data_IF_748272693809
#
_entry.id   IF_748272693809
#
_cell.length_a   1.000
_cell.length_b   1.000
_cell.length_c   1.000
_cell.angle_alpha   90.00
_cell.angle_beta   90.00
_cell.angle_gamma   90.00
#
_symmetry.space_group_name_H-M   'P 1'
#
loop_
_entity.id
_entity.type
_entity.pdbx_description
1 polymer ?
#
# COMPACT_ATOMS: atom_id res chain seq x y z
N UNK A 1 19.70 -52.66 36.25
CA UNK A 1 18.13 -52.55 34.94
C UNK A 1 17.61 -51.41 35.80
N UNK A 2 18.19 -50.44 34.56
CA UNK A 2 17.26 -49.38 34.77
C UNK A 2 18.29 -48.46 33.68
N UNK A 3 18.18 -48.40 32.42
CA UNK A 3 17.75 -47.91 31.19
C UNK A 3 18.02 -46.04 31.40
N UNK A 4 18.85 -45.52 31.14
CA UNK A 4 18.83 -43.91 30.71
C UNK A 4 19.38 -43.29 30.03
N UNK A 5 18.20 -43.07 28.11
CA UNK A 5 18.42 -42.55 26.95
C UNK A 5 19.15 -41.35 27.24
N UNK A 6 20.31 -41.27 26.36
CA UNK A 6 20.75 -39.96 26.27
C UNK A 6 19.97 -39.62 25.07
N UNK A 7 19.53 -38.09 25.18
CA UNK A 7 18.52 -37.84 24.05
C UNK A 7 19.55 -36.52 24.00
N UNK A 8 20.15 -36.32 23.01
CA UNK A 8 20.94 -35.02 22.65
C UNK A 8 20.20 -34.38 21.55
N UNK A 9 19.14 -33.43 22.22
CA UNK A 9 18.52 -32.27 21.33
C UNK A 9 19.71 -31.59 20.61
N UNK A 10 19.89 -31.78 19.26
CA UNK A 10 20.80 -31.25 18.50
C UNK A 10 19.63 -29.61 18.66
N UNK A 11 20.30 -28.83 19.59
CA UNK A 11 19.41 -27.67 19.68
C UNK A 11 20.53 -26.65 18.48
N UNK A 12 20.60 -26.39 17.28
CA UNK A 12 20.82 -25.66 16.32
C UNK A 12 20.63 -23.95 16.70
N UNK A 13 21.46 -23.41 17.65
CA UNK A 13 21.69 -22.30 18.39
C UNK A 13 22.08 -21.52 16.69
N UNK A 14 20.80 -20.67 16.31
CA UNK A 14 20.78 -19.49 15.34
C UNK A 14 21.65 -18.93 16.07
N UNK A 15 22.46 -18.08 14.89
CA UNK A 15 23.73 -17.29 15.54
C UNK A 15 22.99 -15.67 16.12
N UNK A 16 23.01 -16.08 17.47
CA UNK A 16 22.23 -14.54 17.55
C UNK A 16 23.14 -13.66 16.90
N UNK A 17 21.96 -12.24 16.73
CA UNK A 17 22.98 -11.64 15.34
C UNK A 17 23.67 -10.71 16.53
N UNK A 18 24.66 -10.58 15.75
CA UNK A 18 26.10 -10.11 15.98
C UNK A 18 26.06 -8.13 15.95
N UNK A 19 26.32 -8.01 17.55
CA UNK A 19 26.00 -6.68 17.96
C UNK A 19 26.63 -5.36 16.60
N UNK A 20 25.57 -5.08 15.47
CA UNK A 20 25.66 -4.38 14.62
C UNK A 20 25.87 -2.71 15.03
N UNK A 21 27.40 -2.32 14.38
CA UNK A 21 27.82 -0.48 15.01
C UNK A 21 26.96 0.15 14.24
N UNK A 22 27.61 1.78 14.75
CA UNK A 22 26.48 2.64 14.51
C UNK A 22 26.16 2.85 12.82
N UNK A 23 24.68 2.88 12.75
CA UNK A 23 23.80 3.14 11.94
C UNK A 23 24.38 3.89 10.59
N UNK A 24 24.33 3.72 9.58
CA UNK A 24 24.98 4.92 8.48
C UNK A 24 24.40 6.28 8.55
N UNK A 25 25.11 7.37 8.59
CA UNK A 25 24.58 8.76 8.89
C UNK A 25 23.74 9.08 7.39
N UNK A 26 22.96 9.21 7.40
CA UNK A 26 22.08 9.79 6.08
C UNK A 26 22.45 11.31 6.49
N UNK A 27 23.00 11.71 5.06
CA UNK A 27 23.76 13.04 4.84
C UNK A 27 22.80 13.70 3.15
N UNK A 28 20.96 14.23 3.59
CA UNK A 28 20.96 14.06 2.36
C UNK A 28 19.80 15.75 1.95
N UNK A 29 19.63 16.58 1.55
CA UNK A 29 19.05 17.61 2.13
C UNK A 29 17.44 17.38 1.57
N UNK A 30 16.30 18.05 2.21
CA UNK A 30 14.76 17.14 2.59
C UNK A 30 13.91 17.68 1.02
N UNK A 31 13.80 16.93 0.28
CA UNK A 31 13.51 16.83 -1.08
C UNK A 31 12.13 17.54 -0.85
N UNK A 32 11.30 18.04 -1.75
CA UNK A 32 9.71 18.19 -2.52
C UNK A 32 9.15 17.76 -3.27
N UNK A 33 8.11 16.83 -3.20
CA UNK A 33 7.30 16.44 -4.38
C UNK A 33 5.88 17.71 -3.64
N UNK A 34 5.43 18.08 -5.05
CA UNK A 34 4.11 18.87 -5.63
C UNK A 34 2.89 18.60 -5.97
N UNK A 35 2.26 18.39 -5.46
CA UNK A 35 0.68 17.75 -5.95
C UNK A 35 -0.20 19.27 -6.32
N UNK A 36 -0.30 19.58 -7.47
CA UNK A 36 -0.86 20.45 -8.07
C UNK A 36 -2.65 20.15 -8.51
N UNK A 37 -3.16 21.24 -8.24
CA UNK A 37 -4.76 20.86 -8.97
C UNK A 37 -4.95 20.77 -10.75
N UNK A 38 -5.03 19.13 -10.33
CA UNK A 38 -5.46 18.72 -12.09
C UNK A 38 -6.32 17.85 -12.39
N UNK A 39 -7.76 18.38 -12.40
CA UNK A 39 -9.14 17.77 -12.01
C UNK A 39 -9.45 16.89 -13.54
N UNK A 40 -9.12 15.62 -13.57
CA UNK A 40 -10.16 14.71 -14.64
C UNK A 40 -8.50 14.82 -15.70
N UNK A 41 -7.73 14.68 -15.72
CA UNK A 41 -5.76 15.03 -16.49
C UNK A 41 -5.64 13.34 -16.28
N UNK A 42 -5.63 13.08 -15.18
CA UNK A 42 -5.16 12.05 -15.09
C UNK A 42 -6.02 10.37 -14.76
N UNK A 43 -5.77 8.99 -15.36
CA UNK A 43 -6.52 8.21 -15.36
C UNK A 43 -5.84 7.44 -14.59
N UNK A 44 -5.49 6.65 -13.78
CA UNK A 44 -5.24 5.13 -12.96
C UNK A 44 -5.31 4.17 -13.76
N UNK A 45 -4.43 3.84 -14.69
CA UNK A 45 -3.85 2.95 -15.56
C UNK A 45 -2.35 2.19 -16.14
N UNK A 46 -1.86 2.96 -15.41
CA UNK A 46 -0.13 2.86 -15.34
C UNK A 46 0.59 3.54 -17.03
N UNK A 47 -0.47 4.00 -17.40
CA UNK A 47 0.29 4.80 -18.19
C UNK A 47 1.45 6.62 -18.40
N UNK A 48 2.40 6.62 -18.86
CA UNK A 48 2.72 7.83 -18.44
C UNK A 48 1.91 9.17 -19.67
N UNK A 49 1.24 8.81 -20.36
CA UNK A 49 0.62 10.15 -21.03
C UNK A 49 0.22 11.08 -20.60
N UNK A 50 -0.91 10.63 -19.83
CA UNK A 50 -1.72 11.69 -19.14
C UNK A 50 -0.75 13.03 -18.07
N UNK A 51 0.52 12.33 -17.89
CA UNK A 51 1.66 12.62 -16.89
C UNK A 51 3.19 13.48 -17.32
N UNK A 52 2.68 14.13 -18.73
CA UNK A 52 3.47 14.42 -20.02
C UNK A 52 3.73 16.02 -19.16
N UNK A 53 2.63 16.59 -18.60
CA UNK A 53 2.94 18.09 -18.41
C UNK A 53 3.44 18.33 -16.47
N UNK A 54 3.14 16.81 -15.93
CA UNK A 54 3.22 16.93 -14.60
C UNK A 54 4.89 17.27 -14.14
N UNK A 55 5.29 18.23 -13.39
CA UNK A 55 6.82 18.31 -13.13
C UNK A 55 7.45 17.33 -12.30
N UNK A 56 8.41 16.61 -12.31
CA UNK A 56 8.39 15.53 -11.75
C UNK A 56 9.84 15.83 -10.79
N UNK A 57 9.53 15.43 -9.24
CA UNK A 57 10.65 15.12 -8.17
C UNK A 57 11.31 14.21 -8.54
N UNK A 58 13.18 14.58 -8.69
CA UNK A 58 14.01 13.47 -8.56
C UNK A 58 14.87 13.37 -7.44
N UNK A 59 14.42 12.08 -6.70
CA UNK A 59 15.64 11.33 -5.59
C UNK A 59 16.32 10.38 -6.02
N UNK A 60 17.37 10.12 -5.55
CA UNK A 60 18.14 8.85 -5.24
C UNK A 60 18.04 7.92 -4.48
N UNK A 61 17.29 6.90 -5.33
CA UNK A 61 17.25 5.00 -4.63
C UNK A 61 18.81 4.71 -3.68
N UNK A 62 18.38 5.07 -2.29
CA UNK A 62 19.57 4.67 -1.51
C UNK A 62 19.49 3.38 -0.72
N UNK A 63 20.25 2.51 -0.72
CA UNK A 63 19.86 1.52 0.03
C UNK A 63 19.45 1.22 1.16
N UNK A 64 18.49 0.99 1.89
CA UNK A 64 17.82 0.54 3.49
C UNK A 64 18.70 0.45 4.11
N UNK A 65 18.93 1.16 5.27
CA UNK A 65 20.14 0.54 6.56
C UNK A 65 19.90 -0.42 6.79
N UNK A 66 21.03 -1.58 5.78
CA UNK A 66 21.36 -2.42 6.45
C UNK A 66 23.11 -2.64 6.99
N UNK A 67 23.29 -3.75 8.02
CA UNK A 67 24.21 -2.99 8.72
C UNK A 67 25.47 -3.75 7.94
N UNK A 68 25.23 -4.73 6.95
CA UNK A 68 26.45 -5.76 6.16
C UNK A 68 26.24 -4.93 4.93
N UNK A 69 27.35 -4.44 4.68
CA UNK A 69 27.97 -3.27 3.88
C UNK A 69 27.87 -4.18 2.23
N UNK A 70 28.14 -5.65 2.74
CA UNK A 70 28.36 -6.28 1.29
C UNK A 70 26.69 -6.55 0.90
N UNK A 71 25.61 -6.67 1.28
CA UNK A 71 24.72 -6.70 1.26
C UNK A 71 23.87 -5.59 0.64
N UNK A 72 24.25 -4.44 0.43
CA UNK A 72 23.76 -3.32 -0.01
C UNK A 72 23.75 -3.00 -1.23
N UNK A 73 22.40 -2.93 -2.05
CA UNK A 73 22.45 -3.26 -3.26
C UNK A 73 23.11 -1.61 -4.25
N UNK A 74 23.20 -1.81 -4.76
CA UNK A 74 23.64 -0.45 -5.77
C UNK A 74 22.60 0.52 -6.09
N UNK A 75 22.98 1.86 -5.61
CA UNK A 75 21.58 2.64 -5.47
C UNK A 75 21.19 2.77 -6.82
N UNK A 76 20.21 4.09 -6.58
CA UNK A 76 19.24 4.23 -8.23
C UNK A 76 18.44 5.05 -8.32
N UNK A 77 17.91 6.07 -9.04
CA UNK A 77 16.73 6.92 -8.87
C UNK A 77 15.20 6.66 -8.90
N UNK A 78 14.41 7.42 -8.70
CA UNK A 78 13.48 7.63 -8.84
C UNK A 78 12.82 8.86 -9.13
N UNK A 79 11.44 9.39 -9.94
CA UNK A 79 11.17 10.16 -10.17
C UNK A 79 9.65 9.91 -10.02
N UNK A 80 9.06 11.27 -9.08
CA UNK A 80 7.97 10.89 -8.22
C UNK A 80 7.03 12.44 -8.84
N UNK A 81 5.89 12.10 -9.47
CA UNK A 81 4.99 13.30 -9.81
C UNK A 81 3.57 13.35 -9.29
N UNK A 82 3.04 14.49 -8.85
CA UNK A 82 2.06 14.21 -8.19
C UNK A 82 0.80 15.20 -8.56
N UNK A 83 -0.45 14.76 -8.22
CA UNK A 83 -1.38 15.61 -8.91
C UNK A 83 -2.54 15.44 -7.84
N UNK A 84 -3.43 16.33 -7.68
CA UNK A 84 -4.90 16.21 -7.34
C UNK A 84 -5.90 16.91 -7.93
N UNK A 85 -7.17 16.40 -7.51
CA UNK A 85 -8.44 16.64 -8.10
C UNK A 85 -9.29 17.23 -7.31
N UNK A 86 -8.81 17.47 -5.86
CA UNK A 86 -9.84 18.07 -5.09
C UNK A 86 -9.92 17.07 -4.33
N UNK A 87 -10.71 16.19 -4.43
CA UNK A 87 -10.87 15.08 -3.76
C UNK A 87 -10.41 13.58 -3.72
N UNK A 88 -9.87 13.26 -4.43
CA UNK A 88 -8.39 12.48 -4.41
C UNK A 88 -6.83 12.98 -4.51
N UNK A 89 -5.74 12.28 -4.41
CA UNK A 89 -4.60 12.36 -4.65
C UNK A 89 -3.77 11.54 -5.37
N UNK A 90 -2.84 11.43 -6.18
CA UNK A 90 -2.39 10.65 -7.59
C UNK A 90 -1.11 11.10 -7.80
N UNK A 91 -0.45 10.11 -7.40
CA UNK A 91 1.42 9.76 -7.96
C UNK A 91 1.57 8.72 -8.71
N UNK A 92 2.92 9.25 -9.56
CA UNK A 92 3.18 8.49 -10.53
C UNK A 92 4.36 8.19 -10.52
N UNK A 93 4.94 6.83 -10.21
CA UNK A 93 6.47 6.86 -9.72
C UNK A 93 7.15 6.45 -10.54
N UNK A 94 8.39 6.60 -11.45
CA UNK A 94 9.44 6.20 -12.36
C UNK A 94 10.80 5.69 -11.70
N UNK A 95 10.57 4.18 -12.28
CA UNK A 95 12.01 3.61 -12.04
C UNK A 95 12.91 3.22 -13.24
N UNK A 96 13.93 3.19 -13.42
CA UNK A 96 14.34 2.61 -14.73
C UNK A 96 14.84 1.15 -14.04
N UNK A 97 14.74 0.50 -15.08
CA UNK A 97 14.78 -0.90 -14.86
C UNK A 97 14.53 -2.15 -15.49
N UNK A 98 15.08 -3.05 -16.07
CA UNK A 98 14.91 -4.53 -16.48
C UNK A 98 13.55 -5.07 -16.56
N UNK A 99 12.77 -5.25 -16.84
CA UNK A 99 11.32 -6.23 -16.97
C UNK A 99 11.87 -7.58 -15.70
N UNK A 100 11.10 -7.83 -15.20
CA UNK A 100 11.35 -8.83 -14.12
C UNK A 100 10.23 -9.19 -13.51
N UNK A 101 9.70 -10.35 -13.59
CA UNK A 101 8.55 -11.06 -13.13
C UNK A 101 9.03 -13.07 -13.45
N UNK A 102 8.73 -13.16 -11.99
CA UNK A 102 8.02 -14.71 -12.19
C UNK A 102 7.05 -14.83 -11.34
N UNK A 103 6.21 -15.45 -12.11
CA UNK A 103 4.63 -15.93 -11.55
C UNK A 103 4.32 -16.82 -9.84
N UNK A 104 4.17 -16.40 -9.16
CA UNK A 104 3.88 -16.93 -8.05
C UNK A 104 4.82 -16.50 -6.99
N UNK A 105 5.81 -15.99 -7.38
CA UNK A 105 6.68 -15.61 -6.25
C UNK A 105 7.18 -14.46 -6.48
N UNK A 106 6.73 -13.62 -5.18
CA UNK A 106 6.33 -12.71 -4.91
C UNK A 106 7.86 -11.44 -4.47
N UNK A 107 8.67 -12.51 -4.16
CA UNK A 107 10.10 -12.02 -4.15
C UNK A 107 10.91 -11.76 -5.34
N UNK A 108 10.37 -11.73 -6.46
CA UNK A 108 11.02 -12.34 -7.99
C UNK A 108 10.34 -11.03 -8.96
N UNK A 109 9.55 -10.24 -7.87
CA UNK A 109 8.91 -9.09 -8.68
C UNK A 109 9.14 -7.74 -8.37
N UNK A 110 9.60 -6.42 -8.79
CA UNK A 110 9.31 -5.53 -8.46
C UNK A 110 8.59 -4.64 -8.36
N UNK A 111 8.63 -3.86 -6.55
CA UNK A 111 7.60 -3.70 -6.05
C UNK A 111 7.93 -2.63 -5.47
N UNK A 112 6.67 -1.54 -5.45
CA UNK A 112 6.75 0.33 -4.81
C UNK A 112 6.06 0.09 -3.76
N UNK A 113 6.77 0.92 -2.59
CA UNK A 113 5.78 1.46 -1.38
C UNK A 113 5.79 2.87 -1.48
N UNK A 114 4.29 3.89 -1.59
CA UNK A 114 4.58 5.42 -1.01
C UNK A 114 4.20 4.83 0.86
N UNK A 115 5.03 5.72 1.82
CA UNK A 115 4.96 5.55 3.28
C UNK A 115 4.62 7.10 3.41
N UNK A 116 3.48 7.28 4.55
CA UNK A 116 3.18 8.58 4.97
C UNK A 116 3.51 8.50 6.18
N UNK A 117 4.25 9.55 6.78
CA UNK A 117 4.17 10.32 8.24
C UNK A 117 2.74 10.23 8.84
N UNK A 118 2.34 9.20 9.73
CA UNK A 118 0.86 9.28 10.97
C UNK A 118 1.71 9.68 12.17
N UNK A 119 1.23 10.36 12.95
CA UNK A 119 1.93 10.96 14.43
C UNK A 119 3.79 11.53 14.27
N UNK A 120 4.20 10.77 14.84
CA UNK A 120 5.84 11.04 15.39
C UNK A 120 6.71 9.51 14.36
N UNK A 121 5.99 9.35 13.62
CA UNK A 121 7.20 8.74 13.01
C UNK A 121 8.38 9.01 11.99
N UNK A 122 9.45 8.19 12.58
CA UNK A 122 10.79 8.13 12.08
C UNK A 122 11.10 7.71 10.70
N UNK A 123 11.23 8.17 9.51
CA UNK A 123 11.80 7.52 8.40
C UNK A 123 13.08 6.73 8.44
N UNK A 124 13.04 5.94 7.42
CA UNK A 124 14.49 5.03 7.43
C UNK A 124 14.10 4.26 8.16
N UNK A 125 13.97 4.19 10.00
CA UNK A 125 14.39 3.81 11.08
C UNK A 125 13.28 3.05 11.45
N UNK A 126 11.98 3.63 11.67
CA UNK A 126 10.93 2.79 11.98
C UNK A 126 10.06 2.50 10.96
N UNK A 127 9.50 2.75 9.76
CA UNK A 127 8.80 2.59 8.77
C UNK A 127 7.53 1.93 9.29
N UNK A 128 7.10 2.17 10.08
CA UNK A 128 6.07 1.56 10.78
C UNK A 128 6.29 0.60 12.12
N UNK A 129 7.17 -0.10 11.71
CA UNK A 129 7.97 -1.37 12.66
C UNK A 129 8.24 -0.63 14.17
N UNK A 130 7.20 -1.29 15.42
CA UNK A 130 8.24 -0.52 16.56
C UNK A 130 9.00 -1.87 17.24
N UNK A 131 9.62 -1.10 18.34
CA UNK A 131 10.98 -1.92 18.30
C UNK A 131 10.74 -3.23 19.33
N UNK A 132 9.16 -3.49 19.62
CA UNK A 132 9.07 -4.78 20.05
C UNK A 132 8.78 -6.14 18.73
N UNK A 133 8.43 -5.89 18.15
CA UNK A 133 8.09 -6.32 17.14
C UNK A 133 9.52 -6.52 15.91
N UNK A 134 10.02 -5.38 15.47
CA UNK A 134 11.09 -5.50 15.12
C UNK A 134 12.43 -6.31 15.24
N UNK A 135 12.47 -6.28 16.72
CA UNK A 135 13.30 -7.55 17.06
C UNK A 135 13.03 -9.02 16.75
N UNK A 136 12.05 -8.92 16.63
CA UNK A 136 11.67 -10.30 15.80
C UNK A 136 11.81 -10.76 14.06
N UNK A 137 12.23 -9.45 13.49
CA UNK A 137 13.36 -9.36 12.58
C UNK A 137 11.91 -9.45 11.53
N UNK A 138 10.64 -9.63 11.64
CA UNK A 138 9.15 -9.73 10.49
C UNK A 138 9.17 -8.83 10.23
N UNK A 139 9.34 -7.62 10.72
CA UNK A 139 9.04 -6.04 9.95
C UNK A 139 7.24 -5.61 10.41
N UNK A 140 7.04 -6.52 11.35
CA UNK A 140 5.75 -6.29 12.04
C UNK A 140 5.23 -5.13 12.68
N UNK A 141 4.22 -4.79 12.75
CA UNK A 141 3.66 -3.13 13.90
C UNK A 141 2.43 -3.32 14.12
N UNK A 142 2.20 -4.49 15.10
CA UNK A 142 1.12 -5.01 16.19
C UNK A 142 0.89 -3.61 16.94
N UNK A 143 1.65 -3.35 17.18
CA UNK A 143 1.37 -1.80 17.74
C UNK A 143 2.07 -0.98 17.44
N UNK A 144 0.97 0.22 16.72
CA UNK A 144 1.45 1.39 16.24
C UNK A 144 1.68 1.42 14.62
N UNK A 145 0.73 1.45 13.66
CA UNK A 145 0.89 2.00 12.59
C UNK A 145 1.23 3.27 12.51
N UNK A 146 2.31 3.56 12.35
CA UNK A 146 3.22 5.22 12.39
C UNK A 146 3.11 5.44 11.34
N UNK A 147 3.30 4.45 10.02
CA UNK A 147 2.95 5.04 8.69
C UNK A 147 1.88 4.32 8.37
N UNK A 148 1.29 5.04 7.37
CA UNK A 148 0.18 5.10 6.30
C UNK A 148 1.09 4.23 4.95
N UNK A 149 1.26 2.74 4.58
CA UNK A 149 1.70 2.33 3.82
C UNK A 149 1.05 1.55 3.01
N UNK A 150 1.15 1.82 1.55
CA UNK A 150 0.76 1.19 0.19
C UNK A 150 2.11 0.54 -0.02
N UNK A 151 1.94 -0.59 -0.47
CA UNK A 151 2.72 -0.90 -1.78
C UNK A 151 1.85 -2.30 -3.08
N UNK A 152 2.31 -1.80 -4.19
CA UNK A 152 2.03 -2.63 -5.16
C UNK A 152 2.98 -2.45 -5.80
N UNK A 153 2.37 -4.22 -6.40
CA UNK A 153 3.09 -4.90 -7.64
C UNK A 153 1.65 -5.73 -7.71
N UNK A 154 1.39 -5.20 -9.02
CA UNK A 154 0.05 -6.31 -9.93
C UNK A 154 0.20 -7.20 -9.54
N UNK A 155 1.41 -8.47 -9.63
CA UNK A 155 0.84 -10.07 -9.66
C UNK A 155 1.67 -11.09 -8.73
N UNK A 156 2.27 -9.69 -7.70
CA UNK A 156 3.33 -10.56 -6.61
C UNK A 156 2.93 -9.91 -5.12
N UNK A 157 2.49 -8.51 -4.83
CA UNK A 157 2.53 -8.07 -3.51
C UNK A 157 1.85 -6.83 -3.35
N UNK A 158 0.66 -6.74 -3.13
CA UNK A 158 -0.28 -6.09 -2.00
C UNK A 158 -0.50 -5.83 -1.09
N UNK A 159 0.22 -4.90 -0.58
CA UNK A 159 0.22 -4.45 0.88
C UNK A 159 -0.59 -3.54 1.47
N UNK A 160 -1.26 -3.34 2.32
CA UNK A 160 -2.20 -2.28 2.65
C UNK A 160 -3.26 -1.91 2.00
N UNK A 161 -4.12 -2.38 0.80
CA UNK A 161 -5.10 -2.11 0.11
C UNK A 161 -5.48 -3.24 -1.21
N UNK A 162 -6.35 -2.48 -1.72
CA UNK A 162 -7.10 -3.83 -2.62
C UNK A 162 -6.51 -4.30 -3.50
N UNK A 163 -5.85 -5.46 -3.45
CA UNK A 163 -5.17 -6.30 -4.45
C UNK A 163 -6.26 -6.99 -5.64
N UNK A 164 -5.65 -7.54 -6.60
CA UNK A 164 -6.36 -8.03 -7.66
C UNK A 164 -7.26 -9.50 -7.16
N UNK A 165 -6.73 -9.83 -6.08
CA UNK A 165 -7.40 -11.05 -5.68
C UNK A 165 -7.87 -10.82 -4.13
N UNK A 166 -8.33 -9.94 -3.82
CA UNK A 166 -9.13 -9.45 -2.28
C UNK A 166 -7.82 -8.84 -1.28
N UNK A 167 -8.82 -8.24 -0.07
CA UNK A 167 -8.47 -7.48 1.07
C UNK A 167 -7.55 -8.32 1.37
N UNK A 168 -6.05 -8.31 2.02
CA UNK A 168 -5.48 -9.50 2.83
C UNK A 168 -5.01 -8.35 4.55
N UNK A 169 -5.47 -7.17 4.27
CA UNK A 169 -5.38 -6.06 5.66
C UNK A 169 -6.92 -5.41 6.00
N UNK A 170 -7.00 -5.48 7.51
CA UNK A 170 -7.95 -4.51 8.30
C UNK A 170 -7.37 -3.53 7.45
N UNK A 171 -6.32 -2.69 6.94
CA UNK A 171 -5.83 -1.96 6.91
C UNK A 171 -6.74 -0.91 5.34
N UNK A 172 -7.59 0.46 5.60
CA UNK A 172 -8.73 0.90 5.02
C UNK A 172 -8.12 1.88 4.29
N UNK A 173 -7.01 1.65 4.05
CA UNK A 173 -6.32 2.95 3.29
C UNK A 173 -6.50 3.55 2.24
N UNK A 174 -7.91 2.67 1.42
CA UNK A 174 -8.06 3.06 0.26
C UNK A 174 -7.17 3.48 -0.87
N UNK A 175 -6.21 3.06 -0.96
CA UNK A 175 -5.51 3.00 -1.68
C UNK A 175 -5.97 2.09 -3.51
N UNK A 176 -5.71 2.58 -4.96
CA UNK A 176 -5.79 2.17 -5.52
C UNK A 176 -4.34 1.93 -6.35
N UNK A 177 -4.15 0.99 -7.05
CA UNK A 177 -2.57 0.98 -7.98
C UNK A 177 -2.90 0.72 -9.17
N UNK A 178 -2.15 0.94 -10.24
CA UNK A 178 -1.73 0.79 -11.32
C UNK A 178 -0.25 0.27 -11.67
N UNK A 179 0.00 -0.07 -12.86
CA UNK A 179 1.47 -0.05 -12.78
C UNK A 179 1.74 -0.36 -14.78
N UNK A 180 2.80 -0.41 -15.21
CA UNK A 180 3.11 -0.36 -16.15
C UNK A 180 4.59 -0.72 -16.33
N UNK A 181 5.71 -1.07 -17.95
CA UNK A 181 6.53 -1.45 -17.95
C UNK A 181 6.68 -0.77 -19.59
N UNK A 182 8.01 -0.17 -20.08
CA UNK A 182 7.98 0.45 -21.19
C UNK A 182 8.58 -0.23 -22.46
N UNK A 183 8.66 -1.77 -22.12
CA UNK A 183 8.92 -2.64 -23.05
C UNK A 183 7.56 -3.38 -23.16
N UNK A 184 6.93 -3.54 -22.65
CA UNK A 184 5.12 -3.85 -23.09
C UNK A 184 4.70 -3.05 -23.72
N UNK A 185 4.50 -4.40 -25.27
CA UNK A 185 3.60 -3.91 -25.83
C UNK A 185 2.08 -3.62 -26.12
N UNK A 186 1.10 -4.25 -25.31
CA UNK A 186 0.24 -4.18 -24.89
C UNK A 186 -0.31 -3.68 -23.31
N UNK A 187 -1.49 -3.12 -23.45
CA UNK A 187 -1.76 -2.60 -22.18
C UNK A 187 -3.16 -3.30 -22.00
N UNK A 188 -2.85 -3.83 -20.61
CA UNK A 188 -4.14 -4.77 -19.95
C UNK A 188 -4.29 -4.39 -18.14
N UNK A 189 -5.77 -4.79 -18.33
CA UNK A 189 -5.87 -4.31 -17.05
C UNK A 189 -5.75 -4.76 -15.39
N UNK A 190 -6.99 -3.94 -14.24
CA UNK A 190 -6.02 -4.14 -12.73
C UNK A 190 -6.14 -5.62 -12.41
N UNK A 191 -6.30 -6.74 -13.18
CA UNK A 191 -6.57 -8.19 -13.05
C UNK A 191 -5.41 -9.05 -13.64
N UNK A 192 -5.59 -9.94 -12.59
CA UNK A 192 -4.39 -11.13 -12.54
C UNK A 192 -4.21 -11.94 -14.15
N UNK A 193 -5.10 -12.02 -14.99
CA UNK A 193 -5.50 -12.80 -15.72
C UNK A 193 -5.47 -11.92 -17.50
N UNK A 194 -4.97 -10.41 -17.38
CA UNK A 194 -5.04 -9.45 -18.39
C UNK A 194 -3.34 -9.06 -18.24
N UNK A 195 -3.15 -8.87 -17.10
CA UNK A 195 -1.07 -8.21 -16.68
C UNK A 195 0.13 -9.01 -17.81
N UNK A 196 0.12 -8.00 -18.20
CA UNK A 196 0.92 -7.88 -19.89
C UNK A 196 2.42 -8.90 -19.20
N UNK A 197 2.68 -9.80 -19.75
CA UNK A 197 4.26 -10.50 -19.78
C UNK A 197 5.17 -10.11 -20.33
N UNK A 198 5.93 -9.47 -20.15
CA UNK A 198 7.49 -8.80 -20.97
C UNK A 198 7.99 -9.82 -21.00
N UNK A 199 9.11 -9.86 -21.18
CA UNK A 199 10.49 -10.60 -21.79
C UNK A 199 11.23 -10.18 -20.65
N UNK A 200 11.60 -11.14 -19.85
CA UNK A 200 12.59 -10.76 -18.96
C UNK A 200 13.99 -10.49 -19.39
N UNK A 201 14.50 -9.60 -18.55
CA UNK A 201 15.49 -8.77 -18.91
C UNK A 201 15.87 -7.81 -19.56
N UNK A 202 14.68 -7.74 -20.63
CA UNK A 202 14.01 -6.25 -21.53
C UNK A 202 14.48 -4.50 -20.68
N UNK A 203 15.40 -4.29 -21.32
CA UNK A 203 15.67 -3.09 -20.30
C UNK A 203 14.13 -1.90 -20.65
N UNK A 204 13.59 -1.05 -19.80
CA UNK A 204 12.92 -0.11 -19.59
C UNK A 204 12.71 0.31 -18.33
N UNK A 205 11.83 0.99 -18.24
CA UNK A 205 11.15 1.72 -17.04
C UNK A 205 10.02 1.10 -16.18
N UNK A 206 9.90 1.57 -15.51
CA UNK A 206 8.98 1.21 -14.31
C UNK A 206 8.11 1.97 -14.07
N UNK A 207 6.54 2.28 -14.45
CA UNK A 207 5.71 3.44 -14.28
C UNK A 207 4.66 2.50 -13.15
N UNK A 208 4.47 3.11 -12.16
CA UNK A 208 3.59 2.82 -10.81
C UNK A 208 2.51 4.03 -10.56
N UNK A 209 1.48 3.74 -10.46
CA UNK A 209 0.52 4.46 -10.68
C UNK A 209 -0.44 4.13 -9.04
N UNK A 210 -0.49 5.42 -7.89
CA UNK A 210 -1.29 5.55 -7.13
C UNK A 210 -2.33 6.84 -6.76
N UNK A 211 -3.61 5.83 -6.71
CA UNK A 211 -4.81 7.38 -5.85
C UNK A 211 -5.59 6.70 -4.94
N UNK A 212 -5.58 7.68 -4.35
CA UNK A 212 -7.05 7.82 -3.08
C UNK A 212 -7.46 8.84 -2.53
N UNK A 213 -8.44 8.86 -1.65
CA UNK A 213 -9.07 10.26 -1.48
C UNK A 213 -8.40 10.93 -0.44
N UNK A 214 -7.89 12.24 -0.54
CA UNK A 214 -7.26 12.94 0.45
C UNK A 214 -8.26 12.86 1.83
N UNK A 215 -8.94 12.40 2.03
CA UNK A 215 -9.39 11.81 3.29
C UNK A 215 -10.09 10.67 3.70
N UNK A 216 -9.35 9.81 4.07
CA UNK A 216 -10.46 8.15 4.54
C UNK A 216 -11.19 8.20 4.99
N UNK A 217 -12.09 7.20 4.99
CA UNK A 217 -13.18 6.78 6.24
C UNK A 217 -12.71 6.37 7.30
N UNK A 218 -10.95 5.92 7.81
CA UNK A 218 -10.27 5.74 8.73
C UNK A 218 -10.97 5.88 10.15
N UNK A 219 -11.32 5.55 11.23
CA UNK A 219 -12.52 5.79 12.42
C UNK A 219 -10.89 5.28 13.62
N UNK A 220 -9.91 4.30 12.90
CA UNK A 220 -8.53 4.21 14.03
C UNK A 220 -7.20 5.08 14.09
N UNK A 221 -7.46 6.01 13.30
CA UNK A 221 -6.35 6.78 12.87
C UNK A 221 -4.81 6.12 12.54
N UNK A 222 -5.06 5.23 11.97
CA UNK A 222 -3.78 4.72 10.93
C UNK A 222 -3.40 5.38 9.55
N UNK A 223 -4.48 6.03 9.08
CA UNK A 223 -4.25 6.65 7.62
C UNK A 223 -3.85 8.29 7.55
N UNK A 224 -2.73 8.56 6.84
CA UNK A 224 -2.52 10.07 6.83
C UNK A 224 -3.14 10.65 6.15
N UNK A 225 -4.01 11.65 6.79
CA UNK A 225 -5.42 12.63 6.61
C UNK A 225 -4.82 13.74 5.54
N UNK A 226 -4.27 13.91 4.62
CA UNK A 226 -4.22 14.81 3.50
C UNK A 226 -5.19 16.77 3.65
N UNK A 227 -4.46 17.31 3.74
CA UNK A 227 -5.33 18.91 3.69
C UNK A 227 -4.39 19.47 2.65
N UNK A 228 -5.60 20.02 1.55
CA UNK A 228 -5.23 21.00 0.39
C UNK A 228 -3.99 22.17 1.59
N UNK A 229 -3.21 22.48 0.84
CA UNK A 229 -2.35 23.77 1.61
C UNK A 229 -1.95 23.43 2.76
N UNK A 230 -2.17 22.00 3.12
CA UNK A 230 -1.11 21.82 4.67
C UNK A 230 0.11 21.35 3.84
N UNK A 231 1.36 21.36 4.00
CA UNK A 231 2.81 19.74 4.11
C UNK A 231 2.05 18.51 4.91
N UNK A 232 2.49 17.08 3.91
CA UNK A 232 2.39 16.01 4.55
C UNK A 232 4.17 15.74 4.35
N UNK A 233 4.17 14.45 5.21
CA UNK A 233 5.35 14.21 4.85
C UNK A 233 5.39 12.61 4.40
N UNK A 234 6.30 11.96 3.63
CA UNK A 234 6.06 10.85 2.67
C UNK A 234 7.37 10.37 2.01
N UNK A 235 7.82 8.90 1.93
CA UNK A 235 8.82 8.46 1.85
C UNK A 235 8.53 7.29 0.59
N UNK A 236 9.54 7.10 -0.16
CA UNK A 236 9.70 6.04 -1.27
C UNK A 236 10.41 4.74 -0.88
N UNK A 237 9.42 3.32 -1.25
CA UNK A 237 10.62 2.59 -1.13
C UNK A 237 10.56 1.38 -1.82
N UNK A 238 11.24 0.61 -2.76
CA UNK A 238 11.50 -0.37 -3.86
C UNK A 238 12.01 -1.21 -4.06
N UNK A 239 11.49 -1.70 -4.42
CA UNK A 239 12.40 -3.73 -4.09
C UNK A 239 12.67 -3.70 -5.69
N UNK A 240 13.75 -4.25 -6.15
CA UNK A 240 13.98 -4.40 -6.95
C UNK A 240 15.48 -5.95 -7.36
N UNK A 241 14.62 -7.18 -8.01
CA UNK A 241 15.56 -8.40 -7.97
C UNK A 241 16.67 -8.66 -9.23
N UNK A 242 17.08 -7.14 -9.66
CA UNK A 242 18.15 -7.13 -10.76
C UNK A 242 19.87 -7.12 -10.68
N UNK A 243 20.01 -7.21 -9.52
CA UNK A 243 21.47 -6.94 -9.30
C UNK A 243 22.08 -8.48 -8.96
N UNK A 244 21.41 -9.78 -9.47
CA UNK A 244 21.49 -11.22 -8.77
C UNK A 244 21.59 -11.59 -7.28
N UNK A 245 21.63 -10.32 -6.88
CA UNK A 245 22.00 -11.11 -5.00
C UNK A 245 20.34 -11.51 -4.86
N UNK A 246 20.18 -12.50 -3.46
CA UNK A 246 19.31 -13.17 -3.36
C UNK A 246 18.17 -12.30 -2.09
N UNK A 247 17.08 -12.24 -2.37
CA UNK A 247 15.87 -11.78 -1.89
C UNK A 247 16.21 -12.22 -0.37
N UNK A 248 16.16 -10.60 0.35
CA UNK A 248 15.68 -10.60 2.12
C UNK A 248 14.49 -9.62 2.69
N UNK A 249 14.68 -10.19 3.85
CA UNK A 249 13.63 -8.84 4.45
C UNK A 249 13.87 -8.23 4.56
N UNK A 250 15.14 -7.86 4.61
CA UNK A 250 15.95 -6.68 5.27
C UNK A 250 16.26 -5.47 4.25
N UNK A 251 16.30 -6.35 3.07
CA UNK A 251 16.69 -5.29 1.50
C UNK A 251 15.94 -5.06 1.01
N UNK A 252 15.95 -3.90 0.66
CA UNK A 252 14.93 -2.90 -0.33
C UNK A 252 16.21 -1.29 -0.33
N UNK A 253 15.57 -0.82 -1.44
CA UNK A 253 15.90 0.48 -1.96
C UNK A 253 15.18 1.64 -1.10
N UNK A 254 15.24 2.62 -0.71
CA UNK A 254 14.66 4.03 -0.50
C UNK A 254 15.13 5.03 -1.61
N UNK A 255 13.98 6.18 -1.85
CA UNK A 255 14.13 7.27 -2.26
C UNK A 255 14.61 8.22 -1.23
N UNK A 256 14.36 7.82 0.19
CA UNK A 256 15.10 8.93 1.48
C UNK A 256 14.74 8.09 2.45
N UNK A 257 16.10 9.00 3.25
CA UNK A 257 16.69 8.73 4.67
C UNK A 257 15.69 9.33 5.54
N UNK A 258 15.39 10.45 4.97
CA UNK A 258 14.57 11.35 5.62
C UNK A 258 13.55 11.73 5.01
N UNK A 259 11.85 11.91 5.91
CA UNK A 259 10.85 12.61 4.98
C UNK A 259 11.13 13.48 4.01
N UNK A 260 10.95 13.37 2.73
CA UNK A 260 10.29 14.04 1.70
C UNK A 260 8.97 14.88 2.19
N UNK A 261 9.27 16.50 1.67
CA UNK A 261 8.04 16.83 2.02
C UNK A 261 6.72 16.59 1.02
N UNK A 262 5.53 16.57 1.27
CA UNK A 262 4.63 16.43 -0.20
C UNK A 262 3.75 17.67 0.40
N UNK A 263 3.42 18.77 -0.97
CA UNK A 263 2.66 20.25 -0.89
C UNK A 263 1.39 19.46 -1.60
N UNK A 264 0.22 19.73 -0.97
CA UNK A 264 -0.81 19.57 -1.95
C UNK A 264 -1.33 20.90 -2.23
N UNK A 265 -1.79 21.71 -3.43
CA UNK A 265 -1.50 23.20 -3.45
C UNK A 265 -2.82 23.63 -3.29
N UNK A 266 -3.00 24.46 -2.99
CA UNK A 266 -4.69 25.28 -3.14
C UNK A 266 -4.51 26.02 -4.42
N UNK A 267 -5.84 25.04 -4.97
CA UNK A 267 -6.58 26.41 -5.99
C UNK A 267 -7.47 26.72 -6.49
N UNK A 268 -7.66 28.34 -6.70
CA UNK A 268 -8.85 29.17 -6.67
C UNK A 268 -9.81 28.24 -7.52
N UNK A 269 -9.11 27.73 -8.76
CA UNK A 269 -10.37 26.52 -9.63
C UNK A 269 -10.92 25.15 -8.53
N UNK A 270 -10.07 25.12 -8.02
CA UNK A 270 -10.40 23.72 -6.49
C UNK A 270 -11.77 24.50 -6.25
N UNK A 271 -11.17 25.45 -5.43
CA UNK A 271 -12.33 26.29 -4.39
C UNK A 271 -14.25 26.40 -5.07
N UNK A 272 -13.88 26.27 -6.57
CA UNK A 272 -15.30 26.54 -7.32
C UNK A 272 -15.60 25.31 -8.35
N UNK A 273 -14.10 24.06 -8.11
CA UNK A 273 -14.94 22.88 -8.61
C UNK A 273 -15.33 22.10 -7.57
N UNK A 274 -17.01 22.07 -8.52
CA UNK A 274 -17.82 21.05 -7.94
C UNK A 274 -17.47 19.64 -8.46
N UNK A 275 -17.23 18.49 -7.90
CA UNK A 275 -17.06 17.58 -8.41
C UNK A 275 -18.26 16.96 -8.79
N UNK A 276 -18.46 16.37 -10.19
CA UNK A 276 -19.28 16.04 -9.99
C UNK A 276 -20.20 15.12 -9.08
N UNK A 277 -21.26 14.51 -8.41
CA UNK A 277 -21.37 13.49 -7.29
C UNK A 277 -21.37 12.45 -7.59
N UNK A 278 -20.88 12.02 -7.30
CA UNK A 278 -20.21 10.65 -7.08
C UNK A 278 -21.62 9.76 -6.80
N UNK A 279 -22.66 10.06 -8.14
CA UNK A 279 -24.21 9.40 -7.98
C UNK A 279 -24.24 7.61 -7.45
N UNK A 280 -23.39 7.28 -7.65
CA UNK A 280 -23.12 5.85 -7.34
C UNK A 280 -23.32 5.28 -5.73
N UNK A 281 -22.44 5.90 -4.88
CA UNK A 281 -22.37 5.64 -3.77
C UNK A 281 -23.46 6.09 -2.64
N UNK A 282 -23.73 7.11 -2.82
CA UNK A 282 -24.45 7.80 -1.69
C UNK A 282 -26.05 7.52 -2.30
N UNK A 283 -26.72 7.26 -3.87
CA UNK A 283 -27.68 6.31 -3.79
C UNK A 283 -27.79 5.41 -3.19
N UNK A 284 -26.78 4.30 -3.27
CA UNK A 284 -26.66 2.88 -3.01
C UNK A 284 -26.81 2.74 -0.77
N UNK A 285 -26.26 3.56 -0.35
CA UNK A 285 -26.35 4.38 0.72
C UNK A 285 -27.39 4.12 0.98
N UNK A 286 -28.08 5.37 0.82
CA UNK A 286 -29.55 5.59 0.99
C UNK A 286 -30.60 4.21 0.56
N UNK A 287 -30.33 3.25 -0.35
CA UNK A 287 -31.20 2.32 -0.33
C UNK A 287 -31.01 1.37 0.27
N UNK A 288 -29.80 1.01 0.55
CA UNK A 288 -29.15 0.26 2.05
C UNK A 288 -29.75 0.44 2.97
N UNK A 289 -30.01 2.34 3.64
CA UNK A 289 -30.46 2.70 5.10
C UNK A 289 -31.87 2.23 4.55
N UNK A 290 -32.68 2.82 3.46
CA UNK A 290 -33.93 2.14 3.30
C UNK A 290 -34.52 0.89 3.79
N UNK A 291 -33.78 0.07 3.19
CA UNK A 291 -34.33 -1.44 2.42
C UNK A 291 -33.87 -2.04 4.43
N UNK A 292 -32.74 -1.46 5.13
CA UNK A 292 -32.37 -1.95 6.36
C UNK A 292 -33.51 -1.73 7.72
N UNK A 293 -34.09 -0.14 7.46
CA UNK A 293 -34.97 0.49 8.37
C UNK A 293 -36.73 -0.41 7.97
N UNK A 294 -36.89 -0.77 6.53
CA UNK A 294 -37.82 -1.66 6.15
C UNK A 294 -37.76 -3.26 6.75
N UNK A 295 -36.74 -3.46 6.75
CA UNK A 295 -36.47 -5.10 7.40
C UNK A 295 -36.71 -4.73 8.80
N UNK A 296 -36.24 -4.12 9.62
CA UNK A 296 -36.48 -3.84 10.74
C UNK A 296 -37.97 -3.85 11.35
N UNK A 297 -38.69 -2.82 10.28
CA UNK A 297 -40.09 -3.11 10.30
C UNK A 297 -40.76 -4.05 10.31
N UNK A 298 -40.70 -5.00 8.89
CA UNK A 298 -41.31 -6.18 8.77
C UNK A 298 -40.81 -7.04 10.28
N UNK A 299 -39.45 -6.89 10.62
CA UNK A 299 -39.37 -8.46 11.49
C UNK A 299 -40.35 -7.68 12.42
N UNK A 300 -39.86 -6.47 13.26
CA UNK A 300 -41.45 -6.07 14.10
C UNK A 300 -42.24 -6.79 13.69
N UNK A 301 -43.00 -6.05 13.00
CA UNK A 301 -44.28 -6.41 12.71
C UNK A 301 -44.80 -8.03 12.44
N UNK A 302 -43.88 -9.08 12.05
CA UNK A 302 -44.31 -10.60 12.03
C UNK A 302 -43.59 -10.63 13.06
N UNK A 303 -43.18 -10.43 14.07
CA UNK A 303 -42.60 -10.66 15.62
C UNK A 303 -44.00 -10.68 16.49
N UNK A 304 -44.51 -9.38 16.14
CA UNK A 304 -45.59 -8.44 17.22
C UNK A 304 -46.99 -9.26 16.27
N UNK A 305 -47.11 -10.04 14.83
CA UNK A 305 -48.58 -10.51 14.40
C UNK A 305 -48.35 -12.41 15.00
N UNK A 306 -46.91 -12.66 15.39
CA UNK A 306 -46.49 -14.19 15.89
C UNK A 306 -46.94 -14.14 17.02
N UNK A 307 -46.85 -13.34 17.40
CA UNK A 307 -47.05 -12.75 19.05
C UNK A 307 -48.79 -12.57 19.54
N UNK A 308 -49.27 -12.43 18.84
CA UNK A 308 -50.89 -12.14 19.03
C UNK A 308 -51.43 -13.66 18.32
N UNK A 309 -50.94 -14.45 17.26
CA UNK A 309 -51.64 -15.31 16.87
C UNK A 309 -51.12 -17.05 17.41
N UNK A 310 -51.12 -16.74 18.89
CA UNK A 310 -50.88 -17.96 19.53
C UNK A 310 -50.88 -19.04 19.65
N UNK A 311 -51.81 -19.31 18.51
CA UNK A 311 -52.77 -20.51 18.35
C UNK A 311 -52.64 -21.11 17.23
N UNK A 312 -51.70 -20.35 16.25
CA UNK A 312 -51.53 -20.72 14.48
C UNK A 312 -49.78 -21.06 14.09
N UNK A 313 -49.11 -21.19 15.21
CA UNK A 313 -47.65 -21.18 14.75
C UNK A 313 -47.18 -22.28 15.11
N UNK A 314 -47.82 -23.48 14.12
CA UNK A 314 -47.61 -24.69 14.80
C UNK A 314 -45.56 -25.40 14.43
N UNK A 315 -44.91 -25.31 15.55
CA UNK A 315 -43.40 -25.47 15.59
C UNK A 315 -43.70 -27.00 15.19
N UNK A 316 -42.66 -27.61 13.31
CA UNK A 316 -42.91 -28.99 13.54
C UNK A 316 -41.63 -29.36 14.13
N UNK A 317 -41.74 -30.12 15.23
CA UNK A 317 -40.52 -30.51 15.69
C UNK A 317 -39.79 -31.65 14.78
N UNK A 318 -38.30 -31.33 14.95
CA UNK A 318 -37.38 -31.98 14.00
C UNK A 318 -37.67 -33.52 14.74
N UNK A 319 -38.11 -33.87 14.10
CA UNK A 319 -37.79 -35.64 14.56
C UNK A 319 -36.27 -36.17 14.73
N UNK A 320 -35.83 -36.34 15.63
CA UNK A 320 -34.38 -36.90 15.86
C UNK A 320 -33.98 -37.65 15.09
N UNK A 321 -33.36 -37.85 14.29
CA UNK A 321 -32.67 -38.92 13.48
C UNK A 321 -31.25 -38.74 13.98
#
# INVERSE_FOLDING_TARGET
MRLLLVAAALVACAAAHEHHGEAPTCAGGGGRVVAEFRPGEVTLDGHPADWEAVEASEFSLLPALDPDDDKAYTGGKVAVKAVHDGVNVFFMLQVDGDYAYTKGESKKCPSVALMFQVGNAIPGRLYGGNHIDNAAGNGGDRFGHLVDVYAWNPHCRYLDGIGPKENNSNAQNDWHGAWWHSSLTFHSGFVDDDSPYGKKDDKGTYYFEFSRPLRTMDQFQQDAQFTIGEPSNMAVAFWYPTDGKPWSNSQHYSASCDWVTLDIQPSLEAARYRPAPNRSWDAATAFALLLSVVAVCVSIFVGYSASKNKSGVQFTQLAQI
#
